data_IF_080175310132
#
_entry.id   IF_080175310132
#
_cell.length_a   1.000
_cell.length_b   1.000
_cell.length_c   1.000
_cell.angle_alpha   90.00
_cell.angle_beta   90.00
_cell.angle_gamma   90.00
#
_symmetry.space_group_name_H-M   'P 1'
#
loop_
_entity.id
_entity.type
_entity.pdbx_description
1 polymer ?
#
# COMPACT_ATOMS: atom_id res chain seq x y z
N UNK A 1 5.84 1.84 6.22
CA UNK A 1 6.13 3.75 5.98
C UNK A 1 7.51 4.14 5.51
N UNK A 2 8.46 3.74 6.11
CA UNK A 2 9.96 3.95 6.39
C UNK A 2 10.55 2.69 4.71
N UNK A 3 9.82 1.51 4.62
CA UNK A 3 9.98 0.61 3.40
C UNK A 3 9.29 1.34 1.67
N UNK A 4 8.23 1.50 2.28
CA UNK A 4 7.79 1.73 0.87
C UNK A 4 8.61 3.42 0.43
N UNK A 5 8.57 4.42 1.23
CA UNK A 5 9.06 5.75 1.40
C UNK A 5 10.82 5.47 0.75
N UNK A 6 11.68 4.51 1.32
CA UNK A 6 12.87 3.59 0.56
C UNK A 6 12.73 2.99 -0.52
N UNK A 7 11.70 2.27 -0.62
CA UNK A 7 11.38 1.23 -2.26
C UNK A 7 11.09 2.70 -3.29
N UNK A 8 10.31 3.61 -3.26
CA UNK A 8 10.26 4.75 -3.96
C UNK A 8 11.38 5.48 -4.40
N UNK A 9 12.05 5.82 -3.60
CA UNK A 9 13.17 6.66 -3.59
C UNK A 9 14.41 5.31 -4.31
N UNK A 10 14.79 4.70 -4.29
CA UNK A 10 15.22 3.62 -4.63
C UNK A 10 14.91 2.96 -6.23
N UNK A 11 13.49 3.21 -6.62
CA UNK A 11 13.03 3.38 -7.59
C UNK A 11 12.65 4.11 -9.12
N UNK A 12 13.58 5.60 -8.06
CA UNK A 12 12.97 7.25 -8.41
C UNK A 12 11.71 7.12 -8.53
N UNK A 13 10.85 6.75 -8.06
CA UNK A 13 9.27 6.60 -8.53
C UNK A 13 8.69 7.74 -7.34
N UNK A 14 7.60 8.22 -8.34
CA UNK A 14 7.02 9.64 -7.59
C UNK A 14 5.99 9.01 -6.93
N UNK A 15 5.12 8.92 -5.70
CA UNK A 15 4.11 8.85 -4.93
C UNK A 15 2.86 8.49 -6.46
N UNK A 16 3.22 10.01 -6.40
CA UNK A 16 1.50 10.21 -7.61
C UNK A 16 2.35 8.98 -9.23
N UNK A 17 2.95 8.46 -9.49
CA UNK A 17 2.99 7.76 -10.56
C UNK A 17 2.62 5.96 -10.09
N UNK A 18 2.48 5.84 -8.96
CA UNK A 18 1.67 4.41 -8.73
C UNK A 18 0.78 4.79 -9.12
N UNK A 19 0.57 3.45 -9.85
CA UNK A 19 -1.23 3.57 -10.28
C UNK A 19 -2.06 2.74 -9.34
N UNK A 20 -1.16 1.43 -8.45
CA UNK A 20 -2.52 0.26 -7.90
C UNK A 20 -0.99 -0.10 -6.96
N UNK A 21 -1.63 -0.61 -5.65
CA UNK A 21 -0.92 -1.23 -4.95
C UNK A 21 -1.39 -2.71 -4.69
N UNK A 22 -1.15 -3.73 -4.43
CA UNK A 22 -1.74 -4.81 -4.04
C UNK A 22 -1.14 -5.35 -2.53
N UNK A 23 -2.02 -5.28 -1.81
CA UNK A 23 -1.68 -4.94 -0.19
C UNK A 23 -1.42 -6.42 0.39
N UNK A 24 -0.71 -6.49 1.19
CA UNK A 24 -0.64 -7.72 2.13
C UNK A 24 -1.86 -8.41 2.47
N UNK A 25 -2.94 -7.80 3.41
CA UNK A 25 -3.79 -8.09 3.17
C UNK A 25 -4.35 -9.03 3.50
N UNK A 26 -3.97 -9.47 4.89
CA UNK A 26 -4.34 -10.84 5.84
C UNK A 26 -5.86 -10.87 6.13
N UNK A 27 -6.39 -10.41 6.14
CA UNK A 27 -8.10 -10.59 6.56
C UNK A 27 -8.26 -10.24 8.28
N UNK A 28 -6.61 -9.15 8.67
CA UNK A 28 -6.45 -9.44 10.29
C UNK A 28 -7.01 -8.04 10.73
N UNK A 29 -7.90 -8.01 11.87
CA UNK A 29 -8.44 -6.17 11.38
C UNK A 29 -6.77 -5.26 12.24
N UNK A 30 -5.75 -6.07 12.74
CA UNK A 30 -4.45 -4.99 13.11
C UNK A 30 -3.80 -4.99 11.56
N UNK A 31 -3.16 -5.61 11.12
CA UNK A 31 -2.49 -6.15 9.99
C UNK A 31 -3.07 -5.14 8.48
N UNK A 32 -4.32 -4.99 8.30
CA UNK A 32 -5.58 -4.48 6.98
C UNK A 32 -5.36 -2.62 7.59
N UNK A 33 -5.55 -2.41 9.00
CA UNK A 33 -5.55 -1.00 9.66
C UNK A 33 -4.27 -0.82 9.51
N UNK A 34 -2.98 -0.93 9.78
CA UNK A 34 -1.97 -0.56 9.97
C UNK A 34 -0.94 -0.66 8.30
N UNK A 35 -1.39 -1.60 7.53
CA UNK A 35 -1.01 -1.18 6.12
C UNK A 35 -1.72 0.03 5.77
N UNK A 36 -3.35 0.54 6.13
CA UNK A 36 -4.10 1.68 5.49
C UNK A 36 -2.87 2.25 5.69
N UNK A 37 -2.67 2.74 6.98
CA UNK A 37 -2.35 3.55 7.67
C UNK A 37 -0.72 4.42 7.26
N UNK A 38 -0.02 3.18 6.99
CA UNK A 38 1.46 3.23 6.16
C UNK A 38 0.75 3.70 4.58
N UNK A 39 -0.11 3.04 3.88
CA UNK A 39 -0.22 3.46 2.58
C UNK A 39 -0.55 5.53 2.69
N UNK A 40 -1.86 5.51 3.42
CA UNK A 40 -2.12 6.91 3.72
C UNK A 40 -0.74 7.42 4.10
N UNK A 41 -0.07 7.28 4.72
CA UNK A 41 1.54 8.20 5.56
C UNK A 41 2.40 8.43 3.96
N UNK A 42 2.80 7.45 3.39
CA UNK A 42 3.41 7.07 2.33
C UNK A 42 2.79 7.64 0.84
N UNK A 43 1.79 8.19 0.56
CA UNK A 43 1.03 8.53 -0.42
C UNK A 43 0.38 9.60 -0.26
N UNK A 44 -0.04 10.14 1.09
CA UNK A 44 -1.09 11.21 1.10
C UNK A 44 -2.04 10.96 0.44
N UNK A 45 -2.47 12.60 0.20
CA UNK A 45 -3.72 12.21 -0.83
C UNK A 45 -4.03 11.34 -1.56
N UNK A 46 -2.95 11.28 -2.67
CA UNK A 46 -3.22 10.27 -3.52
C UNK A 46 -3.63 8.90 -3.21
N UNK A 47 -3.59 8.22 -1.81
CA UNK A 47 -3.90 6.74 -1.42
C UNK A 47 -5.02 6.68 -1.23
N UNK A 48 -6.13 7.96 -1.40
CA UNK A 48 -7.38 7.76 -1.95
C UNK A 48 -7.93 7.30 -3.52
N UNK A 49 -7.00 8.31 -4.20
CA UNK A 49 -7.01 7.22 -5.52
C UNK A 49 -6.55 6.10 -6.27
N UNK A 50 -5.42 5.62 -5.47
CA UNK A 50 -4.81 4.72 -5.99
C UNK A 50 -5.84 3.28 -5.74
N UNK A 51 -6.11 2.17 -6.55
CA UNK A 51 -6.92 1.07 -6.26
C UNK A 51 -6.10 0.47 -5.44
N UNK A 52 -7.18 0.03 -4.39
CA UNK A 52 -6.04 -1.09 -3.68
C UNK A 52 -6.89 -2.75 -4.03
N UNK A 53 -6.01 -4.11 -3.27
CA UNK A 53 -6.65 -5.07 -3.41
C UNK A 53 -5.67 -5.67 -2.84
N UNK A 54 -6.19 -6.88 -2.54
CA UNK A 54 -5.59 -8.46 -1.89
C UNK A 54 -5.64 -9.54 -2.45
N UNK A 55 -4.43 -9.92 -3.14
CA UNK A 55 -4.97 -11.32 -3.81
C UNK A 55 -5.43 -12.74 -2.86
N UNK A 56 -4.82 -12.58 -1.67
CA UNK A 56 -5.21 -13.37 -0.83
C UNK A 56 -6.66 -13.48 -0.47
N UNK A 57 -7.56 -12.69 -0.77
CA UNK A 57 -8.85 -12.52 -0.65
C UNK A 57 -9.50 -14.12 -1.07
N UNK A 58 -9.17 -14.55 -2.45
CA UNK A 58 -9.04 -15.29 -3.78
C UNK A 58 -8.27 -16.56 -3.23
N UNK A 59 -7.18 -16.26 -2.52
CA UNK A 59 -6.54 -17.86 -2.74
C UNK A 59 -5.86 -18.34 -1.30
N UNK A 60 -6.34 -17.38 -0.43
CA UNK A 60 -6.10 -17.27 1.25
C UNK A 60 -4.49 -17.02 1.23
N UNK A 61 -4.40 -17.47 2.39
CA UNK A 61 -2.73 -16.91 2.72
C UNK A 61 -1.83 -18.14 2.74
#
# INVERSE_FOLDING_TARGET
VRVMQKALSDARVQPHEVGYINAHGTSTPYNDKFETMAIKKTFGENAYKIPISSTKSMTGH
#
